data_IF_923874537696
#
_entry.id   IF_923874537696
#
_cell.length_a   1.000
_cell.length_b   1.000
_cell.length_c   1.000
_cell.angle_alpha   90.00
_cell.angle_beta   90.00
_cell.angle_gamma   90.00
#
_symmetry.space_group_name_H-M   'P 1'
#
loop_
_entity.id
_entity.type
_entity.pdbx_description
1 polymer ?
#
# COMPACT_ATOMS: atom_id res chain seq x y z
N UNK A 1 -14.16 17.95 -10.45
CA UNK A 1 -13.04 16.62 -9.95
C UNK A 1 -13.39 16.77 -7.89
N UNK A 2 -13.87 16.35 -7.59
CA UNK A 2 -14.03 15.95 -5.98
C UNK A 2 -12.80 16.43 -4.95
N UNK A 3 -12.79 17.43 -4.61
CA UNK A 3 -11.86 17.36 -3.39
C UNK A 3 -11.07 16.86 -2.39
N UNK A 4 -10.12 16.02 -2.85
CA UNK A 4 -9.54 14.98 -1.48
C UNK A 4 -8.89 16.05 -0.24
N UNK A 5 -9.90 16.09 0.71
CA UNK A 5 -9.08 16.16 2.04
C UNK A 5 -8.38 14.95 2.74
N UNK A 6 -6.88 14.84 3.39
CA UNK A 6 -6.30 14.10 4.20
C UNK A 6 -6.65 14.60 5.81
N UNK A 7 -7.45 13.97 6.35
CA UNK A 7 -7.34 14.06 8.07
C UNK A 7 -6.87 13.57 8.81
N UNK A 8 -5.96 12.66 8.33
CA UNK A 8 -5.01 11.74 9.26
C UNK A 8 -4.01 11.31 8.46
N UNK A 9 -2.41 11.21 9.29
CA UNK A 9 -1.30 10.61 8.72
C UNK A 9 -0.97 10.06 9.59
N UNK A 10 -0.85 8.65 9.61
CA UNK A 10 -0.47 7.67 10.41
C UNK A 10 0.92 6.79 9.59
N UNK A 11 1.90 6.75 10.42
CA UNK A 11 3.31 5.70 10.56
C UNK A 11 3.49 4.46 10.76
N UNK A 12 3.07 3.53 10.18
CA UNK A 12 2.95 1.96 10.80
C UNK A 12 4.44 1.68 11.01
N UNK A 13 4.57 1.08 12.24
CA UNK A 13 5.67 0.89 13.60
C UNK A 13 5.65 -0.99 13.27
N UNK A 14 5.95 -1.39 12.11
CA UNK A 14 6.08 -2.73 12.70
C UNK A 14 7.96 -3.34 12.39
N UNK A 15 8.17 -3.56 13.29
CA UNK A 15 10.03 -3.76 12.65
C UNK A 15 10.29 -5.20 11.98
N UNK A 16 9.55 -6.00 12.30
CA UNK A 16 9.36 -7.55 11.32
C UNK A 16 9.17 -7.33 10.15
N UNK A 17 8.44 -6.61 9.97
CA UNK A 17 8.00 -6.47 8.38
C UNK A 17 8.78 -5.40 7.71
N UNK A 18 9.83 -4.85 8.30
CA UNK A 18 10.77 -3.59 7.90
C UNK A 18 12.34 -4.52 8.26
N UNK A 19 12.46 -5.41 8.75
CA UNK A 19 13.25 -6.66 8.51
C UNK A 19 13.58 -7.10 7.49
N UNK A 20 12.55 -7.78 7.42
CA UNK A 20 12.30 -8.96 6.06
C UNK A 20 12.68 -7.76 4.71
N UNK A 21 11.86 -6.59 4.68
CA UNK A 21 11.72 -5.66 3.69
C UNK A 21 13.44 -5.43 3.65
N UNK A 22 14.28 -5.00 4.73
CA UNK A 22 15.87 -5.01 4.15
C UNK A 22 16.44 -5.87 3.96
N UNK A 23 16.32 -7.42 4.59
CA UNK A 23 16.84 -8.47 3.97
C UNK A 23 16.73 -8.84 2.44
N UNK A 24 15.64 -8.65 2.06
CA UNK A 24 15.14 -8.66 0.56
C UNK A 24 15.49 -7.55 -0.62
N UNK A 25 15.62 -6.25 -0.05
CA UNK A 25 16.66 -5.41 -0.69
C UNK A 25 18.38 -5.69 -0.32
N UNK A 26 18.86 -6.47 0.60
CA UNK A 26 19.79 -7.12 0.39
C UNK A 26 20.15 -7.62 -1.05
N UNK A 27 19.49 -8.90 -0.59
CA UNK A 27 19.61 -9.97 -1.77
C UNK A 27 19.38 -9.56 -3.27
N UNK A 28 18.45 -8.66 -3.49
CA UNK A 28 18.17 -7.78 -4.07
C UNK A 28 19.52 -7.29 -5.37
N UNK A 29 20.13 -6.30 -4.53
CA UNK A 29 21.36 -5.46 -4.79
C UNK A 29 22.57 -6.47 -5.09
N UNK A 30 22.31 -7.62 -4.16
CA UNK A 30 23.62 -8.66 -4.38
C UNK A 30 23.33 -9.21 -6.01
N UNK A 31 21.93 -9.47 -6.02
CA UNK A 31 21.60 -10.19 -7.25
C UNK A 31 21.38 -9.44 -8.83
N UNK A 32 21.23 -8.24 -8.27
CA UNK A 32 20.92 -7.08 -9.77
C UNK A 32 21.49 -6.14 -9.66
N UNK A 33 22.53 -6.13 -8.56
CA UNK A 33 23.76 -4.86 -8.43
C UNK A 33 22.88 -3.38 -8.25
N UNK A 34 22.31 -2.80 -9.38
CA UNK A 34 21.53 -1.65 -9.08
C UNK A 34 20.13 -1.58 -8.42
N UNK A 35 19.61 -1.36 -7.44
CA UNK A 35 18.27 -1.40 -7.22
C UNK A 35 16.64 -0.03 -7.22
N UNK A 36 16.34 0.61 -7.82
CA UNK A 36 15.42 1.53 -7.95
C UNK A 36 14.12 1.26 -6.83
N UNK A 37 13.88 1.99 -6.05
CA UNK A 37 13.21 1.88 -4.80
C UNK A 37 12.21 2.94 -5.06
N UNK A 38 10.79 2.82 -5.00
CA UNK A 38 9.57 3.68 -4.85
C UNK A 38 8.86 3.31 -4.17
N UNK A 39 8.23 4.76 -3.68
CA UNK A 39 7.38 4.80 -2.53
C UNK A 39 6.06 5.25 -3.81
N UNK A 40 4.83 4.08 -3.43
CA UNK A 40 4.12 3.83 -4.04
C UNK A 40 2.24 4.06 -3.56
N UNK A 41 1.32 3.83 -3.74
CA UNK A 41 0.50 4.80 -3.16
C UNK A 41 -1.05 2.85 -3.47
N UNK A 42 -1.15 1.96 -2.02
CA UNK A 42 -1.78 1.17 -2.50
C UNK A 42 -3.54 1.45 -1.94
N UNK A 43 -4.66 1.74 -2.53
CA UNK A 43 -5.54 2.06 -1.74
C UNK A 43 -6.25 0.95 -1.19
N UNK A 44 -6.83 0.48 -0.03
CA UNK A 44 -7.63 -0.26 0.56
C UNK A 44 -9.10 0.00 1.34
N UNK A 45 -9.50 -0.97 1.63
CA UNK A 45 -11.19 -0.57 2.63
C UNK A 45 -10.16 -0.59 3.64
N UNK A 46 -10.88 -0.31 4.89
CA UNK A 46 -10.69 0.06 6.20
C UNK A 46 -10.33 -0.99 7.39
N UNK A 47 -11.12 -1.93 6.73
CA UNK A 47 -10.90 -3.41 7.95
C UNK A 47 -10.11 -4.66 7.29
N UNK A 48 -9.15 -3.86 5.86
CA UNK A 48 -7.64 -4.65 5.98
C UNK A 48 -6.73 -3.46 6.43
N UNK A 49 -7.04 -2.49 6.84
CA UNK A 49 -5.77 -1.46 7.08
C UNK A 49 -4.82 -2.57 8.51
N UNK A 50 -5.59 -3.16 9.50
CA UNK A 50 -5.07 -3.49 10.79
C UNK A 50 -4.04 -4.81 10.25
N UNK A 51 -5.27 -5.85 9.30
CA UNK A 51 -4.47 -7.06 9.10
C UNK A 51 -3.04 -6.65 7.90
N UNK A 52 -2.97 -5.84 7.26
CA UNK A 52 -1.73 -5.16 6.33
C UNK A 52 -0.63 -4.86 7.21
N UNK A 53 -1.20 -3.60 8.22
CA UNK A 53 0.09 -3.10 9.11
C UNK A 53 0.88 -4.14 9.79
N UNK A 54 -0.10 -5.55 9.64
CA UNK A 54 0.67 -6.44 11.22
C UNK A 54 1.11 -7.77 10.26
N UNK A 55 0.56 -8.48 9.25
CA UNK A 55 1.04 -8.98 8.61
C UNK A 55 1.93 -8.88 6.74
N UNK A 56 1.45 -7.45 6.41
CA UNK A 56 1.79 -7.14 5.19
C UNK A 56 0.75 -7.38 4.10
N UNK A 57 0.78 -7.03 3.00
CA UNK A 57 -0.15 -7.29 2.05
C UNK A 57 0.10 -8.38 1.28
N UNK A 58 -1.30 -9.02 1.11
CA UNK A 58 -1.41 -10.55 0.49
C UNK A 58 -2.14 -10.79 -0.51
N UNK A 59 -1.47 -10.60 -1.88
CA UNK A 59 -2.63 -11.14 -3.07
C UNK A 59 -3.60 -11.74 -2.96
N UNK A 60 -3.03 -12.83 -2.10
CA UNK A 60 -4.05 -14.15 -2.15
C UNK A 60 -5.72 -13.55 -1.37
N UNK A 61 -5.39 -12.75 -1.10
CA UNK A 61 -6.75 -12.55 -0.05
C UNK A 61 -7.92 -11.41 -0.86
N UNK A 62 -7.23 -10.92 -2.01
CA UNK A 62 -7.83 -9.66 -3.14
C UNK A 62 -7.98 -10.53 -4.17
N UNK A 63 -9.29 -9.74 -4.43
CA UNK A 63 -10.55 -10.22 -5.85
C UNK A 63 -10.18 -9.47 -6.61
N UNK A 64 -9.55 -9.06 -7.13
CA UNK A 64 -9.51 -7.61 -8.06
C UNK A 64 -7.39 -7.39 -8.44
N UNK A 65 -7.88 -8.32 -9.50
CA UNK A 65 -6.23 -8.51 -10.19
C UNK A 65 -6.63 -8.15 -11.99
N UNK A 66 -6.25 -7.31 -12.16
CA UNK A 66 -5.77 -6.84 -13.77
C UNK A 66 -4.81 -7.13 -14.32
N UNK A 67 -4.06 -7.28 -13.77
CA UNK A 67 -2.17 -7.30 -14.62
C UNK A 67 -1.65 -8.58 -14.16
N UNK A 68 -2.27 -9.49 -13.50
CA UNK A 68 -1.60 -10.46 -12.64
C UNK A 68 -1.84 -11.05 -11.24
N UNK A 69 -1.21 -12.04 -10.89
CA UNK A 69 -1.12 -12.07 -9.57
C UNK A 69 -0.07 -11.19 -8.79
N UNK A 70 -0.79 -10.69 -7.81
CA UNK A 70 0.46 -9.78 -7.22
C UNK A 70 -0.91 -8.44 -6.29
N UNK A 71 -0.25 -7.87 -6.11
CA UNK A 71 -0.17 -6.47 -5.33
C UNK A 71 -0.41 -5.59 -6.37
N UNK A 72 -1.41 -4.86 -6.35
CA UNK A 72 -1.09 -3.66 -7.51
C UNK A 72 -0.99 -1.96 -6.41
N UNK A 73 -0.31 -1.41 -7.01
CA UNK A 73 0.36 0.18 -6.38
C UNK A 73 0.52 1.25 -7.83
N UNK A 74 0.03 2.46 -6.86
CA UNK A 74 0.14 3.32 -8.09
C UNK A 74 0.51 4.21 -7.24
N UNK A 75 2.01 5.13 -8.54
CA UNK A 75 2.19 6.27 -8.33
C UNK A 75 1.20 7.68 -7.70
N UNK A 76 0.12 7.35 -8.57
CA UNK A 76 -0.39 8.45 -8.32
C UNK A 76 -1.37 8.46 -7.72
N UNK A 77 -1.89 9.13 -6.06
CA UNK A 77 -2.65 9.07 -5.17
C UNK A 77 -4.02 8.68 -5.62
N UNK A 78 -4.18 9.74 -6.57
CA UNK A 78 -5.91 9.63 -6.84
C UNK A 78 -6.35 8.32 -7.31
N UNK A 79 -5.62 7.92 -8.07
CA UNK A 79 -5.93 6.47 -9.11
C UNK A 79 -6.01 5.35 -7.64
N UNK A 80 -5.20 5.38 -6.92
CA UNK A 80 -5.54 4.36 -5.61
C UNK A 80 -6.65 4.37 -4.88
N UNK A 81 -7.54 5.62 -4.89
CA UNK A 81 -8.57 5.90 -4.01
C UNK A 81 -9.54 5.21 -4.84
N UNK A 82 -9.46 4.90 -6.29
CA UNK A 82 -10.81 3.94 -6.91
C UNK A 82 -10.52 2.60 -6.31
N UNK A 83 -9.31 2.52 -5.37
CA UNK A 83 -10.07 0.72 -4.92
C UNK A 83 -9.68 1.21 -3.33
N UNK A 84 -10.36 1.85 -2.57
CA UNK A 84 -10.34 2.31 -1.30
C UNK A 84 -11.81 2.57 -0.75
N UNK A 85 -12.32 2.30 -0.03
CA UNK A 85 -13.89 2.32 0.70
C UNK A 85 -14.57 3.08 -0.11
N UNK A 86 -15.63 2.77 -0.93
CA UNK A 86 -16.54 3.65 -2.09
C UNK A 86 -17.48 4.03 -1.26
N UNK A 87 -17.51 4.36 0.09
CA UNK A 87 -18.41 5.51 0.83
C UNK A 87 -17.83 6.68 0.82
N UNK A 88 -18.33 7.22 -0.02
CA UNK A 88 -18.74 8.59 -0.19
C UNK A 88 -19.81 9.07 0.41
N UNK A 89 -18.94 9.59 1.60
CA UNK A 89 -19.76 10.81 2.62
C UNK A 89 -18.56 11.69 2.50
N UNK A 90 -18.92 12.76 2.02
CA UNK A 90 -17.88 14.49 1.49
C UNK A 90 -17.07 14.42 2.48
N UNK A 91 -16.83 13.74 3.44
CA UNK A 91 -16.23 13.80 4.74
C UNK A 91 -15.27 12.56 5.18
N UNK A 92 -15.02 11.49 4.52
CA UNK A 92 -14.44 10.23 4.95
C UNK A 92 -13.68 9.26 4.34
N UNK A 93 -12.31 8.88 5.16
CA UNK A 93 -11.52 8.34 5.58
C UNK A 93 -10.89 7.28 3.90
N UNK A 94 -9.71 8.11 3.39
CA UNK A 94 -8.90 7.35 2.55
C UNK A 94 -7.76 6.56 3.11
N UNK A 95 -7.25 5.54 3.66
CA UNK A 95 -6.27 5.12 4.51
C UNK A 95 -5.52 4.68 3.08
N UNK A 96 -4.01 5.45 3.30
CA UNK A 96 -3.33 5.08 2.36
C UNK A 96 -1.72 4.69 2.84
N UNK A 97 -1.67 3.46 2.82
CA UNK A 97 -0.85 2.65 3.18
C UNK A 97 0.36 2.85 2.60
N UNK A 98 1.81 3.85 2.64
CA UNK A 98 3.13 3.71 2.19
C UNK A 98 3.68 3.19 2.66
N UNK A 99 3.81 2.06 2.19
CA UNK A 99 4.87 0.96 2.40
C UNK A 99 6.62 1.76 2.01
N UNK A 100 7.44 1.54 3.13
CA UNK A 100 8.38 2.04 2.77
C UNK A 100 9.30 0.33 2.32
#
# INVERSE_FOLDING_TARGET
>A
MSRIFVKQIEKVFNPYLRMQYKLMKIEYKKRYGHVYEKTLFHGTQKDNIDSICTNNLNWRLTSKHKFGEGVSFSPISNYATHYSDETYDKNNDCCKCSHK
#
